data_IF_192665964298
#
_entry.id   IF_192665964298
#
_cell.length_a   1.000
_cell.length_b   1.000
_cell.length_c   1.000
_cell.angle_alpha   90.00
_cell.angle_beta   90.00
_cell.angle_gamma   90.00
#
_symmetry.space_group_name_H-M   'P 1'
#
loop_
_entity.id
_entity.type
_entity.pdbx_description
1 polymer ?
#
# COMPACT_ATOMS: atom_id res chain seq x y z
N UNK A 1 -10.58 6.68 21.53
CA UNK A 1 -9.37 6.54 20.85
C UNK A 1 -8.96 7.92 20.15
N UNK A 2 -10.35 8.71 20.20
CA UNK A 2 -10.21 10.15 19.87
C UNK A 2 -9.25 10.95 20.95
N UNK A 3 -9.69 10.63 21.89
CA UNK A 3 -8.88 11.60 22.73
C UNK A 3 -7.71 11.62 23.07
N UNK A 4 -6.89 10.52 22.80
CA UNK A 4 -5.17 10.57 22.20
C UNK A 4 -4.44 11.28 21.62
N UNK A 5 -5.13 12.14 20.47
CA UNK A 5 -4.69 12.46 19.45
C UNK A 5 -4.49 13.93 19.59
N UNK A 6 -3.18 13.99 19.39
CA UNK A 6 -2.85 15.46 19.68
C UNK A 6 -3.26 16.05 18.37
N UNK A 7 -2.70 15.76 16.80
CA UNK A 7 -3.14 16.41 15.50
C UNK A 7 -3.23 15.20 14.57
N UNK A 8 -4.21 15.14 13.54
CA UNK A 8 -4.05 14.71 12.42
C UNK A 8 -2.87 14.85 11.15
N UNK A 9 -1.73 14.27 11.03
CA UNK A 9 -0.76 14.58 10.10
C UNK A 9 -1.38 14.54 8.76
N UNK A 10 -1.94 13.38 8.23
CA UNK A 10 -2.06 12.81 7.28
C UNK A 10 -3.90 12.26 7.29
N UNK A 11 -4.63 12.95 6.89
CA UNK A 11 -6.06 12.78 6.10
C UNK A 11 -6.19 11.35 5.75
N UNK A 12 -7.24 11.08 5.79
CA UNK A 12 -8.09 9.97 4.94
C UNK A 12 -7.97 9.72 3.55
N UNK A 13 -8.39 11.47 2.69
CA UNK A 13 -8.57 11.09 1.39
C UNK A 13 -7.01 11.46 0.74
N UNK A 14 -5.90 12.11 2.17
CA UNK A 14 -4.48 12.41 1.13
C UNK A 14 -3.64 11.38 1.31
N UNK A 15 -4.64 10.43 1.93
CA UNK A 15 -3.31 8.89 2.04
C UNK A 15 -3.88 8.30 0.75
N UNK A 16 -5.43 7.72 0.40
CA UNK A 16 -5.93 7.60 -0.64
C UNK A 16 -5.54 7.73 -2.18
N UNK A 17 -5.39 8.81 -2.46
CA UNK A 17 -4.99 10.02 -3.18
C UNK A 17 -3.65 9.55 -3.51
N UNK A 18 -2.41 9.61 -2.77
CA UNK A 18 -1.38 8.99 -2.99
C UNK A 18 -1.01 7.72 -3.39
N UNK A 19 -2.22 6.27 -2.57
CA UNK A 19 -2.07 5.40 -3.47
C UNK A 19 -2.81 4.95 -4.64
N UNK A 20 -3.72 5.98 -4.98
CA UNK A 20 -3.49 5.88 -6.45
C UNK A 20 -2.58 6.14 -7.08
N UNK A 21 -2.07 7.31 -7.38
CA UNK A 21 -0.74 7.72 -7.64
C UNK A 21 0.27 6.59 -7.42
N UNK A 22 0.15 5.98 -6.35
CA UNK A 22 1.67 4.96 -6.86
C UNK A 22 1.19 4.05 -7.36
N UNK A 23 -0.51 3.35 -7.12
CA UNK A 23 -0.91 2.50 -8.11
C UNK A 23 -0.75 2.59 -9.83
N UNK A 24 -0.87 3.62 -10.17
CA UNK A 24 -0.65 4.30 -11.39
C UNK A 24 0.85 4.01 -11.96
N UNK A 25 2.17 4.67 -10.77
CA UNK A 25 3.16 4.28 -10.90
C UNK A 25 3.43 2.77 -11.32
N UNK A 26 3.33 2.04 -10.40
CA UNK A 26 3.45 0.63 -10.50
C UNK A 26 3.35 0.18 -11.53
N UNK A 27 1.80 0.39 -11.74
CA UNK A 27 1.40 -0.45 -13.07
C UNK A 27 1.56 -0.20 -14.32
N UNK A 28 2.42 1.22 -14.44
CA UNK A 28 3.23 1.89 -15.75
C UNK A 28 4.59 1.13 -15.80
N UNK A 29 5.36 0.80 -14.58
CA UNK A 29 6.74 0.11 -14.10
C UNK A 29 6.79 -1.42 -14.74
N UNK A 30 5.62 -1.92 -14.52
CA UNK A 30 5.71 -3.38 -14.58
C UNK A 30 4.06 -3.77 -15.59
N UNK A 31 3.78 -2.88 -16.31
CA UNK A 31 3.03 -3.46 -17.49
C UNK A 31 3.30 -4.73 -18.00
N UNK A 32 4.20 -5.20 -18.10
CA UNK A 32 4.98 -6.52 -18.95
C UNK A 32 5.18 -7.03 -17.94
N UNK A 33 5.81 -7.24 -16.65
CA UNK A 33 6.76 -7.20 -16.42
C UNK A 33 5.88 -8.18 -14.97
N UNK A 34 6.26 -9.36 -14.36
CA UNK A 34 6.28 -10.18 -13.19
C UNK A 34 6.30 -8.95 -12.05
N UNK A 35 5.13 -8.60 -11.31
CA UNK A 35 5.13 -8.02 -10.14
C UNK A 35 5.18 -9.05 -9.00
N UNK A 36 6.23 -9.17 -8.66
CA UNK A 36 6.19 -9.78 -6.63
C UNK A 36 6.19 -8.65 -5.56
N UNK A 37 5.33 -8.62 -4.94
CA UNK A 37 4.99 -7.64 -3.92
C UNK A 37 5.42 -8.29 -2.06
N UNK A 38 6.55 -7.77 -1.13
CA UNK A 38 6.84 -8.18 -0.31
C UNK A 38 6.39 -7.20 1.24
N UNK A 39 5.49 -7.61 1.61
CA UNK A 39 4.66 -7.12 3.27
C UNK A 39 5.52 -7.02 4.05
N UNK A 40 6.03 -6.42 4.67
CA UNK A 40 6.94 -6.63 5.98
C UNK A 40 5.43 -6.32 7.18
N UNK A 41 5.90 -7.43 7.87
CA UNK A 41 4.40 -7.27 9.14
C UNK A 41 4.96 -6.61 10.55
N UNK A 42 4.28 -6.25 11.01
CA UNK A 42 3.01 -6.07 10.98
C UNK A 42 1.79 -4.66 10.76
N UNK A 43 2.64 -3.44 10.53
CA UNK A 43 2.25 -2.24 10.55
C UNK A 43 1.72 -2.30 8.85
N UNK A 44 2.72 -2.79 7.91
CA UNK A 44 2.22 -2.80 6.69
C UNK A 44 1.44 -3.31 6.09
N UNK A 45 0.35 -3.86 6.45
CA UNK A 45 -0.97 -4.78 5.78
C UNK A 45 -1.67 -4.06 5.68
N UNK A 46 -1.99 -3.11 6.21
CA UNK A 46 -3.32 -1.77 6.03
C UNK A 46 -3.22 -1.28 4.89
N UNK A 47 -1.98 -0.49 4.94
CA UNK A 47 -1.91 -0.06 3.56
C UNK A 47 -1.28 -0.39 2.47
N UNK A 48 -1.07 -2.12 2.50
CA UNK A 48 -0.64 -2.81 1.12
C UNK A 48 -2.09 -3.23 0.75
N UNK A 49 -2.63 -3.79 1.43
CA UNK A 49 -4.25 -3.95 1.59
C UNK A 49 -4.90 -3.02 0.55
N UNK A 50 -4.69 -2.20 1.03
CA UNK A 50 -5.48 -1.26 -0.19
C UNK A 50 -4.77 -0.55 -0.95
N UNK A 51 -3.37 -0.69 -1.18
CA UNK A 51 -2.42 -0.35 -2.42
C UNK A 51 -2.86 -1.25 -3.47
N UNK A 52 -2.51 -2.67 -3.11
CA UNK A 52 -2.72 -3.89 -3.76
C UNK A 52 -4.04 -4.34 -4.67
N UNK A 53 -5.09 -3.74 -3.99
CA UNK A 53 -6.44 -3.78 -4.43
C UNK A 53 -6.32 -2.54 -5.94
N UNK A 54 -5.74 -1.62 -5.41
CA UNK A 54 -5.41 -0.62 -7.01
C UNK A 54 -4.89 -0.59 -8.37
N UNK A 55 -4.36 -2.05 -7.84
CA UNK A 55 -2.64 -2.51 -8.97
C UNK A 55 -3.40 -3.25 -9.79
N UNK A 56 -3.91 -2.81 -11.06
CA UNK A 56 -5.04 -3.82 -12.74
C UNK A 56 -3.98 -4.32 -12.92
N UNK A 57 -2.86 -5.72 -11.87
CA UNK A 57 -1.54 -6.43 -12.86
C UNK A 57 -1.55 -7.58 -12.13
N UNK A 58 -1.25 -8.62 -12.47
CA UNK A 58 -1.35 -9.88 -12.05
C UNK A 58 -0.21 -10.02 -11.04
N UNK A 59 -0.36 -10.17 -9.88
CA UNK A 59 1.13 -10.44 -8.82
C UNK A 59 0.65 -11.30 -8.22
N UNK A 60 2.19 -11.13 -7.34
CA UNK A 60 2.04 -12.53 -6.26
C UNK A 60 2.29 -11.56 -5.03
N UNK A 61 1.94 -12.25 -4.21
CA UNK A 61 2.50 -11.81 -2.63
C UNK A 61 2.93 -12.54 -1.62
N UNK A 62 3.83 -11.62 -0.83
CA UNK A 62 4.80 -12.74 -0.06
C UNK A 62 4.69 -12.02 1.27
N UNK A 63 4.39 -12.19 2.65
CA UNK A 63 4.95 -11.79 3.49
C UNK A 63 6.03 -12.20 4.54
N UNK A 64 7.11 -10.98 5.13
CA UNK A 64 8.18 -10.53 6.04
C UNK A 64 8.06 -10.66 7.50
N UNK A 65 8.13 -11.56 8.51
CA UNK A 65 8.00 -10.36 9.83
C UNK A 65 9.55 -10.85 10.43
N UNK A 66 10.23 -9.87 10.66
CA UNK A 66 11.17 -9.94 11.69
C UNK A 66 10.64 -9.88 12.92
N UNK A 67 11.40 -11.07 13.68
CA UNK A 67 11.24 -11.36 14.99
C UNK A 67 12.06 -10.48 15.64
#
# INVERSE_FOLDING_TARGET
MQADLERILIDEATIHRRLDELAAQISQDYHDRDLTVIAILNGSVILMADLLRRIPLPLKLDCLSVA
#
